data_IF_069328533357
#
_entry.id   IF_069328533357
#
_cell.length_a   1.000
_cell.length_b   1.000
_cell.length_c   1.000
_cell.angle_alpha   90.00
_cell.angle_beta   90.00
_cell.angle_gamma   90.00
#
_symmetry.space_group_name_H-M   'P 1'
#
loop_
_entity.id
_entity.type
_entity.pdbx_description
1 polymer ?
#
# COMPACT_ATOMS: atom_id res chain seq x y z
N UNK A 1 -2.55 29.51 -13.39
CA UNK A 1 -2.41 28.80 -14.44
C UNK A 1 -1.72 27.42 -13.46
N UNK A 2 -2.11 26.64 -12.92
CA UNK A 2 -0.80 26.01 -12.27
C UNK A 2 -0.80 24.76 -13.78
N UNK A 3 0.61 24.62 -13.70
CA UNK A 3 1.11 23.62 -15.12
C UNK A 3 0.79 22.02 -14.88
N UNK A 4 0.05 22.01 -15.32
CA UNK A 4 -0.37 20.31 -15.53
C UNK A 4 0.67 19.62 -15.97
N UNK A 5 1.51 19.10 -14.70
CA UNK A 5 2.78 18.50 -14.77
C UNK A 5 1.80 16.69 -15.61
N UNK A 6 2.42 16.58 -17.15
CA UNK A 6 1.74 15.28 -17.53
C UNK A 6 2.61 14.27 -16.41
N UNK A 7 2.48 13.82 -15.69
CA UNK A 7 3.31 12.55 -15.51
C UNK A 7 3.01 11.43 -16.76
N UNK A 8 4.21 11.47 -17.55
CA UNK A 8 4.14 11.10 -18.95
C UNK A 8 5.47 9.86 -18.11
N UNK A 9 5.31 8.71 -18.02
CA UNK A 9 6.21 7.56 -18.41
C UNK A 9 6.79 6.98 -16.96
N UNK A 10 6.62 6.67 -15.95
CA UNK A 10 6.95 5.93 -14.74
C UNK A 10 5.71 4.49 -14.82
N UNK A 11 5.77 3.78 -15.60
CA UNK A 11 4.85 2.43 -15.56
C UNK A 11 5.83 1.86 -14.79
N UNK A 12 5.39 0.96 -13.68
CA UNK A 12 6.32 -0.32 -13.03
C UNK A 12 6.69 -1.09 -13.56
N UNK A 13 8.07 -1.40 -13.80
CA UNK A 13 8.79 -2.71 -14.78
C UNK A 13 8.57 -3.71 -13.57
N UNK A 14 8.61 -3.73 -12.53
CA UNK A 14 8.29 -4.98 -11.84
C UNK A 14 6.44 -4.59 -10.62
N UNK A 15 6.03 -5.30 -10.71
CA UNK A 15 4.88 -5.28 -10.09
C UNK A 15 4.71 -6.56 -9.32
N UNK A 16 4.08 -6.18 -7.70
CA UNK A 16 3.81 -7.23 -6.78
C UNK A 16 2.28 -6.60 -6.53
N UNK A 17 1.57 -8.06 -6.26
CA UNK A 17 0.47 -8.27 -5.74
C UNK A 17 0.24 -8.40 -3.67
N UNK A 18 -0.32 -6.92 -3.16
CA UNK A 18 -0.58 -7.37 -2.13
C UNK A 18 -1.80 -7.73 -1.72
N UNK A 19 -2.33 -9.13 -1.41
CA UNK A 19 -3.19 -9.50 -1.11
C UNK A 19 -3.43 -9.66 0.49
N UNK A 20 -4.39 -10.19 0.69
CA UNK A 20 -4.46 -10.73 2.31
C UNK A 20 -5.82 -10.13 3.20
N UNK A 21 -5.16 -10.22 3.98
CA UNK A 21 -6.09 -9.33 5.61
C UNK A 21 -5.63 -8.59 5.82
N UNK A 22 -5.92 -8.18 7.24
CA UNK A 22 -5.40 -6.87 8.22
C UNK A 22 -3.90 -6.74 8.23
N UNK A 23 -3.16 -7.81 8.41
CA UNK A 23 -1.82 -7.96 8.40
C UNK A 23 -1.16 -7.31 7.39
N UNK A 24 -1.49 -7.51 5.82
CA UNK A 24 -0.99 -7.20 4.66
C UNK A 24 -1.55 -5.49 4.66
N UNK A 25 -2.85 -5.49 4.78
CA UNK A 25 -2.82 -3.55 4.63
C UNK A 25 -2.76 -3.05 5.66
N UNK A 26 -1.78 -3.78 6.51
CA UNK A 26 -1.41 -3.07 7.85
C UNK A 26 -2.09 -1.97 8.80
N UNK A 27 -1.46 -2.76 10.12
CA UNK A 27 -2.00 -1.98 11.35
C UNK A 27 -1.05 -1.83 12.67
N UNK A 28 0.12 -1.46 11.84
CA UNK A 28 1.43 -0.81 12.51
C UNK A 28 1.07 0.27 12.99
N UNK A 29 1.43 1.16 14.22
CA UNK A 29 1.13 1.97 14.86
C UNK A 29 -0.43 2.43 15.63
N UNK A 30 -1.10 1.52 15.10
CA UNK A 30 -2.66 1.37 15.45
C UNK A 30 -2.73 1.43 17.28
N UNK A 31 -3.23 2.71 17.54
CA UNK A 31 -3.96 2.39 19.27
C UNK A 31 -5.11 2.57 19.05
N UNK A 32 -6.02 2.47 20.21
CA UNK A 32 -6.75 2.90 21.04
C UNK A 32 -7.22 4.61 21.41
N UNK A 33 -7.74 5.11 21.10
CA UNK A 33 -7.58 6.56 21.49
C UNK A 33 -8.51 6.74 23.05
N UNK A 34 -8.94 8.21 23.89
CA UNK A 34 -9.29 8.00 24.99
C UNK A 34 -11.30 7.95 24.69
N UNK A 35 -11.35 7.91 23.29
CA UNK A 35 -13.18 7.30 23.61
C UNK A 35 -13.11 6.20 22.39
N UNK A 36 -12.32 5.45 22.89
CA UNK A 36 -12.43 3.93 21.91
C UNK A 36 -12.06 3.44 20.71
N UNK A 37 -12.04 4.92 20.08
CA UNK A 37 -11.33 4.51 17.97
C UNK A 37 -10.11 4.41 17.93
N UNK A 38 -9.88 3.58 17.06
CA UNK A 38 -8.50 3.13 16.71
C UNK A 38 -8.41 4.47 15.57
N UNK A 39 -6.58 5.17 16.34
CA UNK A 39 -6.49 6.07 15.40
C UNK A 39 -4.87 5.34 14.86
N UNK A 40 -4.01 5.83 14.07
CA UNK A 40 -3.13 5.55 13.57
C UNK A 40 -2.03 6.22 14.21
N UNK A 41 -0.98 6.33 14.69
CA UNK A 41 -0.12 7.36 15.38
C UNK A 41 0.70 8.16 14.48
N UNK A 42 0.57 7.77 13.08
CA UNK A 42 1.46 8.90 12.32
C UNK A 42 2.67 8.93 11.88
N UNK A 43 3.64 7.64 12.55
CA UNK A 43 5.06 6.98 12.79
C UNK A 43 5.67 6.53 11.57
N UNK A 44 6.20 6.87 10.99
CA UNK A 44 6.90 6.25 9.31
C UNK A 44 8.49 5.53 9.81
N UNK A 45 8.80 4.63 9.99
CA UNK A 45 10.19 4.21 9.93
C UNK A 45 10.81 4.34 9.27
N UNK A 46 12.10 4.07 9.32
CA UNK A 46 13.09 4.62 8.05
C UNK A 46 12.85 4.00 6.68
N UNK A 47 12.64 2.64 7.49
CA UNK A 47 12.66 1.21 6.17
C UNK A 47 11.29 1.61 5.10
N UNK A 48 10.58 2.39 5.62
CA UNK A 48 9.09 3.04 5.30
C UNK A 48 9.43 4.27 4.58
N UNK A 49 10.30 4.71 4.41
CA UNK A 49 10.34 5.95 3.35
C UNK A 49 10.43 5.92 2.06
N UNK A 50 9.17 7.19 1.26
CA UNK A 50 8.84 7.00 0.24
C UNK A 50 10.21 7.08 -0.78
N UNK A 51 10.18 6.69 -2.06
CA UNK A 51 11.03 6.83 -2.93
C UNK A 51 10.25 6.89 -4.30
N UNK A 52 10.82 8.03 -5.25
CA UNK A 52 9.87 8.07 -6.49
C UNK A 52 10.23 6.93 -7.14
N UNK A 53 11.27 5.53 -7.23
CA UNK A 53 10.88 4.71 -7.74
C UNK A 53 10.09 3.88 -7.29
N UNK A 54 9.20 3.56 -6.10
CA UNK A 54 8.20 2.48 -5.69
C UNK A 54 6.77 3.87 -5.85
N UNK A 55 6.04 2.43 -6.95
CA UNK A 55 4.51 3.36 -7.05
C UNK A 55 3.50 2.46 -6.57
N UNK A 56 2.67 2.88 -6.29
CA UNK A 56 1.38 2.38 -5.42
C UNK A 56 -0.08 2.57 -6.75
N UNK A 57 -0.65 1.47 -7.17
CA UNK A 57 -2.00 1.15 -8.02
C UNK A 57 -2.81 1.97 -7.14
N UNK A 58 -3.40 3.48 -7.19
CA UNK A 58 -4.51 3.57 -6.48
C UNK A 58 -5.74 2.89 -6.89
N UNK A 59 -6.90 3.39 -6.03
CA UNK A 59 -7.96 3.07 -5.98
C UNK A 59 -8.61 3.13 -7.40
N UNK A 60 -8.48 4.57 -7.82
CA UNK A 60 -8.94 5.04 -9.12
C UNK A 60 -7.99 4.64 -10.33
N UNK A 61 -6.98 3.56 -10.07
CA UNK A 61 -6.43 2.65 -11.16
C UNK A 61 -5.36 3.52 -11.75
N UNK A 62 -5.12 4.44 -11.42
CA UNK A 62 -3.60 5.23 -11.21
C UNK A 62 -2.33 5.36 -10.63
N UNK A 63 -1.16 5.02 -11.04
CA UNK A 63 0.14 5.06 -10.66
C UNK A 63 -0.07 6.41 -9.90
N UNK A 64 0.92 5.78 -8.20
CA UNK A 64 1.19 7.14 -7.67
C UNK A 64 2.52 6.85 -6.72
N UNK A 65 3.34 8.00 -6.79
CA UNK A 65 4.09 7.85 -5.70
C UNK A 65 3.61 6.75 -4.08
N UNK A 66 4.39 5.88 -3.87
CA UNK A 66 4.11 4.65 -2.52
C UNK A 66 4.33 5.76 -1.38
N UNK A 67 3.21 5.73 -0.30
CA UNK A 67 3.14 5.73 1.06
C UNK A 67 2.40 5.13 1.60
N UNK A 68 2.77 5.04 2.73
CA UNK A 68 2.26 4.20 4.05
C UNK A 68 1.11 4.92 4.92
N UNK A 69 -0.12 5.29 5.36
CA UNK A 69 -0.77 3.47 4.70
C UNK A 69 -1.08 3.83 3.12
N UNK A 70 -0.84 2.87 2.18
CA UNK A 70 -1.35 2.56 1.04
C UNK A 70 -2.63 1.86 0.71
N UNK A 71 -3.01 1.25 1.48
CA UNK A 71 -4.73 0.64 1.81
C UNK A 71 -5.35 0.95 2.31
N UNK A 72 -5.46 2.67 2.47
CA UNK A 72 -5.97 4.19 3.16
C UNK A 72 -7.58 3.78 2.03
N UNK A 73 -7.35 3.53 0.68
CA UNK A 73 -8.36 3.69 0.03
C UNK A 73 -8.70 2.30 -0.62
N UNK A 74 -8.63 1.91 -0.03
CA UNK A 74 -8.92 -0.12 -0.37
C UNK A 74 -9.31 0.03 0.26
N UNK A 75 -8.63 -0.31 1.79
CA UNK A 75 -9.43 -1.28 2.93
C UNK A 75 -9.89 0.07 4.05
N UNK A 76 -11.47 0.57 2.78
CA UNK A 76 -11.84 2.08 3.77
C UNK A 76 -12.41 1.50 4.80
N UNK A 77 -12.98 0.97 5.26
CA UNK A 77 -13.31 0.32 6.51
C UNK A 77 -12.90 -0.11 7.76
N UNK A 78 -11.32 0.45 7.77
CA UNK A 78 -10.51 -0.17 8.74
C UNK A 78 -9.48 0.84 8.79
N UNK A 79 -9.37 1.14 10.09
CA UNK A 79 -7.42 2.71 10.53
C UNK A 79 -6.93 1.86 9.75
N UNK A 80 -6.23 1.63 8.63
CA UNK A 80 -4.58 1.33 8.32
C UNK A 80 -3.40 2.18 8.93
N UNK A 81 -2.38 1.28 8.95
CA UNK A 81 -1.18 2.17 9.25
C UNK A 81 0.01 1.55 9.25
N UNK A 82 1.39 1.45 9.60
CA UNK A 82 2.16 0.55 9.01
C UNK A 82 2.23 -0.91 7.80
N UNK A 83 2.51 -1.04 7.06
CA UNK A 83 2.49 -2.26 6.43
C UNK A 83 3.82 -2.79 5.59
N UNK A 84 3.61 -4.35 5.08
CA UNK A 84 5.49 -4.61 4.76
C UNK A 84 5.66 -4.06 3.07
N UNK A 85 4.71 -3.53 2.53
CA UNK A 85 4.98 -3.27 0.88
C UNK A 85 5.77 -1.99 1.35
N UNK A 86 6.44 -1.11 1.90
CA UNK A 86 7.05 -0.06 1.51
C UNK A 86 8.57 -0.47 2.04
N UNK A 87 8.72 -0.99 3.44
CA UNK A 87 10.03 -1.80 3.94
C UNK A 87 10.57 -3.52 2.49
N UNK A 88 9.33 -4.09 2.18
CA UNK A 88 9.53 -4.59 1.25
C UNK A 88 10.52 -4.13 0.08
N UNK A 89 9.59 -3.15 -0.43
CA UNK A 89 10.03 -2.55 -2.21
C UNK A 89 11.49 -1.86 -1.86
N UNK A 90 11.74 -1.10 -0.69
CA UNK A 90 12.74 -0.63 -0.32
C UNK A 90 13.85 -1.40 0.01
N UNK A 91 13.67 -2.74 0.28
CA UNK A 91 14.87 -3.82 0.64
C UNK A 91 15.62 -4.12 -0.34
N UNK A 92 14.10 -4.04 -1.71
CA UNK A 92 14.51 -4.84 -2.57
C UNK A 92 15.51 -3.80 -3.98
N UNK A 93 14.71 -2.45 -3.82
CA UNK A 93 15.97 -1.39 -4.50
C UNK A 93 17.27 -1.32 -3.58
N UNK A 94 17.72 -1.42 -2.21
CA UNK A 94 18.84 -1.20 -1.87
C UNK A 94 19.53 -2.47 -2.02
N UNK A 95 19.17 -3.07 -2.04
CA UNK A 95 20.21 -4.44 -2.90
C UNK A 95 20.29 -4.89 -4.30
N UNK A 96 19.34 -3.69 -4.63
CA UNK A 96 19.67 -4.11 -6.22
C UNK A 96 19.14 -2.61 -6.75
N UNK A 97 20.06 -1.39 -6.97
CA UNK A 97 19.32 -0.34 -7.49
C UNK A 97 19.04 -0.10 -8.95
N UNK A 98 19.81 -1.69 -9.65
CA UNK A 98 19.04 -1.82 -10.97
C UNK A 98 17.74 -2.61 -11.45
N UNK A 99 17.20 -3.06 -10.01
CA UNK A 99 16.04 -3.69 -10.62
C UNK A 99 14.67 -2.84 -11.26
N UNK A 100 14.72 -1.69 -11.13
CA UNK A 100 14.19 -0.84 -11.95
C UNK A 100 12.66 -0.64 -10.57
N UNK A 101 12.06 0.35 -11.45
CA UNK A 101 10.36 0.79 -10.47
C UNK A 101 9.53 -0.21 -10.32
N UNK A 102 9.31 -0.44 -9.03
CA UNK A 102 8.88 -1.25 -8.38
C UNK A 102 6.91 -0.41 -8.13
N UNK A 103 6.17 -1.87 -8.32
CA UNK A 103 4.57 -1.09 -8.51
C UNK A 103 3.85 -2.62 -7.71
N UNK A 104 3.42 -1.48 -6.22
CA UNK A 104 2.72 -2.11 -5.79
C UNK A 104 1.15 -1.87 -5.70
N UNK A 105 0.56 -3.34 -5.69
CA UNK A 105 -1.07 -3.34 -6.07
C UNK A 105 -1.69 -3.82 -5.07
N UNK A 106 -2.14 -2.91 -4.04
CA UNK A 106 -2.86 -3.36 -2.74
C UNK A 106 -4.14 -3.69 -3.15
N UNK A 107 -4.32 -4.87 -2.43
CA UNK A 107 -5.93 -5.39 -2.72
C UNK A 107 -6.23 -6.20 -1.40
N UNK A 108 -5.48 -6.36 0.43
CA UNK A 108 -5.73 -6.75 0.75
C UNK A 108 -6.62 -5.82 1.80
N UNK A 109 -8.04 -6.86 2.69
CA UNK A 109 -8.81 -6.38 3.00
C UNK A 109 -9.08 -7.14 4.64
N UNK A 110 -9.48 -6.04 5.29
CA UNK A 110 -9.15 -6.11 6.90
C UNK A 110 -10.22 -6.83 7.50
N UNK A 111 -9.97 -8.79 8.22
CA UNK A 111 -11.15 -8.79 8.80
C UNK A 111 -11.92 -9.93 7.70
N UNK A 112 -11.09 -9.75 6.67
CA UNK A 112 -11.63 -11.47 5.71
C UNK A 112 -11.20 -13.05 6.19
N UNK A 113 -11.81 -13.37 5.56
CA UNK A 113 -11.54 -15.14 6.04
C UNK A 113 -11.36 -15.53 4.55
N UNK A 114 -10.56 -16.39 4.35
CA UNK A 114 -10.60 -17.53 3.38
C UNK A 114 -11.13 -17.52 1.98
N UNK A 115 -12.40 -18.17 2.57
CA UNK A 115 -13.80 -18.09 1.52
C UNK A 115 -14.59 -17.08 1.36
N UNK A 116 -14.09 -15.87 1.43
CA UNK A 116 -14.44 -14.57 0.72
C UNK A 116 -13.35 -13.89 -0.32
N UNK A 117 -12.34 -15.05 -0.30
CA UNK A 117 -11.40 -14.88 -1.43
C UNK A 117 -11.42 -16.05 -2.30
N UNK A 118 -12.75 -17.01 -2.48
CA UNK A 118 -12.83 -17.94 -3.08
C UNK A 118 -12.99 -17.33 -4.23
N UNK A 119 -12.31 -18.17 -5.45
CA UNK A 119 -12.75 -18.07 -6.70
C UNK A 119 -13.97 -17.51 -6.97
N UNK A 120 -14.07 -16.58 -7.63
CA UNK A 120 -15.90 -15.87 -8.02
C UNK A 120 -16.12 -15.13 -6.80
N UNK A 121 -15.84 -15.17 -6.04
CA UNK A 121 -16.41 -14.13 -4.87
C UNK A 121 -15.72 -12.63 -5.10
N UNK A 122 -16.08 -11.55 -4.47
CA UNK A 122 -16.20 -10.23 -4.77
C UNK A 122 -14.57 -9.53 -4.58
N UNK A 123 -14.07 -10.00 -3.04
CA UNK A 123 -12.71 -9.80 -3.02
C UNK A 123 -11.60 -10.61 -3.86
N UNK A 124 -12.03 -11.51 -4.73
CA UNK A 124 -10.73 -12.68 -5.72
C UNK A 124 -11.09 -11.30 -7.28
N UNK A 125 -12.00 -10.92 -7.24
CA UNK A 125 -12.32 -10.78 -8.93
C UNK A 125 -12.02 -8.95 -8.97
#
# INVERSE_FOLDING_TARGET
MAAHVKVEGCQPKNIFLLAGQSNMSGRGGNYDDTDNNIKWDDEIPPECTPNPNILRLNAKKSWEEAHDPFHKDIDCLKTCGIEPGMPFANAILAKDPSFGSIGLVPCAIGGSSMVEWARGAALYN
#
